data_IF_028033156216
#
_entry.id   IF_028033156216
#
_cell.length_a   1.000
_cell.length_b   1.000
_cell.length_c   1.000
_cell.angle_alpha   90.00
_cell.angle_beta   90.00
_cell.angle_gamma   90.00
#
_symmetry.space_group_name_H-M   'P 1'
#
loop_
_entity.id
_entity.type
_entity.pdbx_description
1 polymer ?
#
# COMPACT_ATOMS: atom_id res chain seq x y z
N UNK A 1 -21.20 -17.27 -16.90
CA UNK A 1 -20.91 -18.40 -15.29
C UNK A 1 -21.39 -17.60 -14.55
N UNK A 2 -22.75 -18.03 -13.62
CA UNK A 2 -23.51 -17.57 -12.79
C UNK A 2 -22.58 -17.68 -11.41
N UNK A 3 -21.75 -17.11 -10.47
CA UNK A 3 -21.10 -17.02 -9.62
C UNK A 3 -22.07 -17.12 -8.38
N UNK A 4 -22.75 -17.96 -7.94
CA UNK A 4 -23.03 -17.77 -7.05
C UNK A 4 -24.77 -16.78 -6.51
N UNK A 5 -25.44 -16.96 -8.34
CA UNK A 5 -26.70 -16.23 -7.66
C UNK A 5 -26.36 -14.23 -8.00
N UNK A 6 -25.30 -13.80 -7.59
CA UNK A 6 -24.99 -12.54 -7.46
C UNK A 6 -24.62 -12.20 -9.48
N UNK A 7 -26.07 -11.00 -9.62
CA UNK A 7 -25.93 -10.34 -11.00
C UNK A 7 -24.72 -9.44 -10.75
N UNK A 8 -23.87 -8.90 -11.37
CA UNK A 8 -22.63 -8.40 -11.28
C UNK A 8 -23.30 -7.38 -12.76
N UNK A 9 -23.68 -6.44 -12.28
CA UNK A 9 -24.11 -4.82 -13.46
C UNK A 9 -22.88 -4.89 -14.37
N UNK A 10 -23.13 -4.12 -15.22
CA UNK A 10 -21.83 -3.40 -15.88
C UNK A 10 -21.24 -2.46 -14.92
N UNK A 11 -22.06 -1.40 -14.37
CA UNK A 11 -21.46 -0.85 -13.68
C UNK A 11 -20.39 -0.98 -12.54
N UNK A 12 -21.16 -2.40 -11.75
CA UNK A 12 -20.20 -2.77 -11.34
C UNK A 12 -18.76 -3.74 -10.89
N UNK A 13 -18.86 -3.53 -12.93
CA UNK A 13 -17.46 -4.33 -13.59
C UNK A 13 -16.71 -2.91 -14.25
N UNK A 14 -17.61 -1.87 -14.51
CA UNK A 14 -16.52 -0.48 -14.53
C UNK A 14 -15.72 0.19 -13.25
N UNK A 15 -16.72 -0.15 -11.76
CA UNK A 15 -16.01 0.37 -11.19
C UNK A 15 -14.89 -0.88 -10.58
N UNK A 16 -15.03 -1.91 -10.77
CA UNK A 16 -14.15 -3.33 -10.18
C UNK A 16 -13.06 -2.41 -10.93
N UNK A 17 -12.84 -2.34 -12.57
CA UNK A 17 -11.79 -2.17 -13.32
C UNK A 17 -11.15 -0.58 -12.93
N UNK A 18 -11.98 0.23 -12.54
CA UNK A 18 -11.12 1.97 -11.56
C UNK A 18 -10.70 1.03 -10.40
N UNK A 19 -11.01 0.57 -9.82
CA UNK A 19 -10.30 0.05 -8.45
C UNK A 19 -9.49 -0.92 -8.93
N UNK A 20 -9.26 -1.31 -9.82
CA UNK A 20 -7.67 -2.38 -10.10
C UNK A 20 -6.54 -1.45 -10.81
N UNK A 21 -7.19 -0.21 -11.26
CA UNK A 21 -6.48 0.90 -12.14
C UNK A 21 -5.54 1.99 -10.91
N UNK A 22 -6.59 2.07 -9.49
CA UNK A 22 -6.39 2.78 -8.65
C UNK A 22 -5.19 2.38 -7.64
N UNK A 23 -5.07 3.16 -6.89
CA UNK A 23 -4.34 3.06 -5.00
C UNK A 23 -5.19 1.91 -4.57
N UNK A 24 -4.35 0.87 -3.93
CA UNK A 24 -4.72 -0.08 -3.48
C UNK A 24 -3.88 -0.05 -1.49
N UNK A 25 -3.71 1.21 -0.91
CA UNK A 25 -3.64 1.62 -0.09
C UNK A 25 -4.77 0.99 1.19
N UNK A 26 -3.92 -0.05 2.34
CA UNK A 26 -4.49 -0.58 3.25
C UNK A 26 -5.35 -1.68 2.79
N UNK A 27 -5.37 -2.59 1.88
CA UNK A 27 -6.06 -3.67 1.19
C UNK A 27 -4.74 -4.64 0.88
N UNK A 28 -4.05 -4.67 2.09
CA UNK A 28 -2.55 -5.81 1.53
C UNK A 28 -3.35 -7.19 1.22
N UNK A 29 -4.43 -7.43 1.86
CA UNK A 29 -4.80 -9.04 1.78
C UNK A 29 -5.91 -9.07 0.38
N UNK A 30 -6.42 -8.21 -0.05
CA UNK A 30 -6.86 -8.11 -1.44
C UNK A 30 -5.81 -7.88 -2.39
N UNK A 31 -4.93 -7.04 -2.46
CA UNK A 31 -3.59 -6.75 -3.32
C UNK A 31 -3.02 -8.30 -3.46
N UNK A 32 -2.80 -9.19 -2.17
CA UNK A 32 -2.27 -10.72 -2.21
C UNK A 32 -3.35 -11.65 -2.97
N UNK A 33 -4.21 -11.58 -2.81
CA UNK A 33 -5.64 -12.57 -3.43
C UNK A 33 -5.57 -12.04 -5.23
N UNK A 34 -5.03 -10.79 -5.23
CA UNK A 34 -5.23 -10.23 -6.78
C UNK A 34 -4.26 -11.04 -7.74
N UNK A 35 -2.86 -10.68 -7.12
CA UNK A 35 -2.03 -11.05 -7.22
C UNK A 35 -1.02 -12.54 -7.44
N UNK A 36 -1.85 -13.32 -6.38
CA UNK A 36 -1.96 -14.72 -6.50
C UNK A 36 -3.09 -15.01 -7.91
N UNK A 37 -4.03 -14.83 -7.97
CA UNK A 37 -5.03 -15.11 -9.19
C UNK A 37 -4.34 -14.63 -10.30
N UNK A 38 -3.47 -13.46 -10.48
CA UNK A 38 -2.75 -13.23 -11.84
C UNK A 38 -1.74 -14.18 -11.98
N UNK A 39 -1.25 -14.48 -10.88
CA UNK A 39 -0.03 -15.37 -11.49
C UNK A 39 -0.82 -17.27 -11.62
N UNK A 40 -1.92 -17.19 -10.80
CA UNK A 40 -2.21 -18.82 -11.47
C UNK A 40 -3.13 -18.49 -12.82
N UNK A 41 -3.70 -17.43 -13.48
CA UNK A 41 -4.10 -17.30 -15.11
C UNK A 41 -2.51 -17.13 -15.49
N UNK A 42 -1.73 -16.66 -15.42
CA UNK A 42 -0.62 -16.59 -16.17
C UNK A 42 0.27 -17.88 -16.52
N UNK A 43 0.30 -18.49 -15.15
CA UNK A 43 0.92 -19.90 -15.35
C UNK A 43 -0.14 -21.00 -15.57
N UNK A 44 -0.85 -20.72 -16.10
CA UNK A 44 -2.35 -21.67 -16.55
C UNK A 44 -2.44 -23.01 -15.45
N UNK A 45 -2.16 -22.61 -14.05
CA UNK A 45 -2.58 -23.83 -13.34
C UNK A 45 -2.52 -23.27 -11.95
N UNK A 46 -3.58 -23.33 -10.62
CA UNK A 46 -3.54 -23.28 -9.89
C UNK A 46 -2.22 -23.20 -9.12
N UNK A 47 -1.91 -22.44 -8.15
CA UNK A 47 -0.54 -22.31 -7.07
C UNK A 47 -0.64 -23.39 -5.80
N UNK A 48 -0.48 -23.99 -5.87
CA UNK A 48 -0.40 -24.67 -4.11
C UNK A 48 -0.26 -23.47 -3.06
N UNK A 49 -0.75 -22.97 -2.20
CA UNK A 49 -0.76 -22.01 -1.28
C UNK A 49 0.43 -22.45 -0.21
N UNK A 50 1.37 -22.01 -0.25
CA UNK A 50 2.46 -21.92 0.90
C UNK A 50 1.62 -21.33 1.81
N UNK A 51 2.03 -21.40 2.99
CA UNK A 51 1.19 -20.86 4.20
C UNK A 51 1.63 -19.11 4.60
N UNK A 52 2.42 -18.71 3.53
CA UNK A 52 3.24 -17.00 3.63
C UNK A 52 3.55 -17.26 2.22
N UNK A 53 2.67 -16.29 1.66
CA UNK A 53 2.89 -15.57 0.67
C UNK A 53 3.04 -14.10 1.27
N UNK A 54 3.56 -13.16 0.52
CA UNK A 54 3.96 -11.83 0.63
C UNK A 54 3.82 -11.02 -0.58
N UNK A 55 2.95 -9.63 -0.76
CA UNK A 55 2.66 -8.39 -1.80
C UNK A 55 3.88 -7.64 -1.01
N UNK A 56 4.81 -7.45 -2.34
CA UNK A 56 5.65 -6.51 -1.33
C UNK A 56 5.88 -5.43 -2.52
N UNK A 57 6.17 -4.49 -2.20
CA UNK A 57 6.37 -3.16 -3.46
C UNK A 57 7.92 -3.29 -3.95
N UNK A 58 8.24 -3.36 -5.02
CA UNK A 58 9.34 -3.15 -6.00
C UNK A 58 10.00 -2.10 -5.58
N UNK A 59 9.18 -0.94 -5.70
CA UNK A 59 9.71 0.48 -5.28
C UNK A 59 9.70 -0.12 -4.07
N UNK A 60 10.88 0.96 -3.12
CA UNK A 60 10.85 0.73 -1.58
C UNK A 60 9.54 2.25 -1.20
N UNK A 61 9.56 2.18 0.21
CA UNK A 61 8.44 3.37 0.24
C UNK A 61 9.11 4.29 0.70
N UNK A 62 10.60 4.00 1.33
CA UNK A 62 11.35 5.55 1.07
C UNK A 62 12.09 5.47 -0.09
N UNK A 63 12.29 6.23 -0.77
CA UNK A 63 13.52 6.58 -2.14
C UNK A 63 14.22 7.53 -1.31
N UNK A 64 14.12 8.58 -0.68
CA UNK A 64 15.56 9.64 -0.50
C UNK A 64 16.58 9.18 0.03
N UNK A 65 16.74 7.46 0.30
CA UNK A 65 18.37 7.20 0.44
C UNK A 65 18.89 6.23 -0.77
N UNK A 66 17.90 6.13 -2.03
CA UNK A 66 17.90 5.45 -2.96
C UNK A 66 18.47 5.71 -4.38
N UNK A 67 19.85 5.39 -4.46
CA UNK A 67 20.38 5.82 -5.74
C UNK A 67 19.49 5.52 -7.35
N UNK A 68 19.34 4.60 -7.10
CA UNK A 68 18.16 3.94 -7.75
C UNK A 68 17.29 4.69 -8.62
N UNK A 69 16.40 5.58 -7.31
CA UNK A 69 15.66 6.02 -7.76
C UNK A 69 15.74 7.80 -7.14
N UNK A 70 17.02 8.08 -7.55
CA UNK A 70 17.12 9.93 -7.13
C UNK A 70 16.41 10.70 -8.06
N UNK A 71 16.49 10.60 -9.90
CA UNK A 71 15.87 10.80 -10.78
C UNK A 71 13.97 10.66 -10.83
N UNK A 72 13.70 10.07 -9.54
CA UNK A 72 12.47 10.12 -9.68
C UNK A 72 11.52 11.19 -9.51
N UNK A 73 10.29 11.98 -9.93
CA UNK A 73 9.33 12.70 -9.04
C UNK A 73 8.88 12.37 -8.08
N UNK A 74 8.53 12.86 -6.80
CA UNK A 74 7.92 12.60 -5.87
C UNK A 74 6.38 12.22 -6.12
N UNK A 75 6.05 13.17 -7.27
CA UNK A 75 4.63 12.47 -7.30
C UNK A 75 4.72 11.42 -8.37
N UNK A 76 5.40 10.85 -9.07
CA UNK A 76 5.72 9.88 -9.46
C UNK A 76 5.93 8.34 -9.03
N UNK A 77 6.66 9.12 -8.00
CA UNK A 77 6.92 7.86 -6.10
C UNK A 77 5.53 7.61 -5.82
N UNK A 78 5.09 9.13 -5.52
CA UNK A 78 3.46 8.59 -4.94
C UNK A 78 1.75 7.75 -5.79
N UNK A 79 2.24 8.20 -6.51
CA UNK A 79 1.53 7.99 -8.04
C UNK A 79 1.73 5.71 -8.33
N UNK A 80 2.42 5.85 -8.17
CA UNK A 80 2.79 4.01 -7.86
C UNK A 80 2.93 3.18 -7.01
N UNK A 81 3.33 4.15 -5.64
CA UNK A 81 3.67 3.14 -4.45
C UNK A 81 2.66 2.28 -3.98
N UNK A 82 1.45 2.50 -4.06
CA UNK A 82 0.26 1.24 -3.88
C UNK A 82 -0.47 1.02 -4.92
N UNK A 83 0.05 0.70 -6.51
CA UNK A 83 -0.30 0.07 -7.01
C UNK A 83 -0.10 -1.29 -7.67
N UNK A 84 -0.98 -2.09 -7.94
CA UNK A 84 -0.45 -3.27 -8.43
C UNK A 84 0.89 -3.44 -9.19
N UNK A 85 1.09 -2.54 -10.19
CA UNK A 85 2.25 -2.75 -11.19
C UNK A 85 3.66 -2.62 -10.23
N UNK A 86 3.37 -2.14 -8.78
CA UNK A 86 4.48 -2.08 -8.24
C UNK A 86 4.97 -2.71 -7.46
N UNK A 87 3.95 -3.68 -7.37
CA UNK A 87 3.83 -5.12 -6.26
C UNK A 87 4.25 -6.30 -6.73
N UNK A 88 4.90 -7.20 -5.95
CA UNK A 88 5.67 -8.19 -6.41
C UNK A 88 5.08 -9.35 -5.27
N UNK A 89 4.62 -10.60 -6.04
CA UNK A 89 4.28 -11.59 -5.20
C UNK A 89 5.80 -12.70 -4.79
N UNK A 90 5.70 -12.60 -3.55
CA UNK A 90 7.17 -13.93 -3.73
C UNK A 90 6.42 -15.05 -2.00
N UNK A 91 8.00 -15.17 -1.95
CA UNK A 91 7.53 -16.45 -0.72
C UNK A 91 8.12 -16.22 0.46
N UNK A 92 7.47 -16.12 1.74
CA UNK A 92 7.95 -15.94 3.36
C UNK A 92 7.51 -14.08 3.50
N UNK A 93 8.19 -14.26 4.74
CA UNK A 93 7.46 -12.66 5.70
C UNK A 93 8.42 -11.75 4.75
N UNK A 94 7.38 -10.18 4.96
CA UNK A 94 7.75 -9.46 4.51
C UNK A 94 8.51 -8.66 4.86
N UNK A 95 9.67 -8.56 6.00
CA UNK A 95 10.67 -8.36 7.04
C UNK A 95 12.12 -7.68 6.34
N UNK A 96 12.32 -8.84 5.39
CA UNK A 96 14.15 -8.95 5.31
C UNK A 96 14.03 -7.89 3.87
N UNK A 97 13.28 -7.03 2.65
CA UNK A 97 12.83 -6.47 1.96
C UNK A 97 13.01 -4.61 2.15
N UNK A 98 12.39 -4.33 3.42
CA UNK A 98 12.20 -3.30 3.78
C UNK A 98 13.97 -2.62 4.35
N UNK A 99 15.17 -2.93 4.18
CA UNK A 99 16.12 -2.93 4.39
C UNK A 99 17.03 -2.46 3.37
N UNK A 100 16.28 -2.89 2.31
CA UNK A 100 17.14 -2.57 0.73
C UNK A 100 16.16 -1.55 -0.03
N UNK A 101 16.77 -0.77 -0.22
CA UNK A 101 16.38 0.88 -0.92
C UNK A 101 17.23 0.39 -2.32
N UNK A 102 17.84 -0.10 -2.67
CA UNK A 102 18.55 -0.15 -4.08
C UNK A 102 17.84 -1.08 -5.10
N UNK A 103 17.17 -1.24 -5.85
CA UNK A 103 16.35 -1.78 -7.26
C UNK A 103 16.85 -2.71 -7.60
N UNK A 104 18.18 -2.80 -7.82
CA UNK A 104 18.71 -3.75 -8.29
C UNK A 104 18.98 -5.56 -6.93
N UNK A 105 19.19 -5.10 -5.64
CA UNK A 105 19.07 -5.94 -4.62
C UNK A 105 17.98 -6.33 -4.17
N UNK A 106 17.09 -4.91 -4.47
CA UNK A 106 15.39 -5.84 -4.18
C UNK A 106 15.17 -6.61 -5.03
N UNK A 107 15.36 -6.51 -6.00
CA UNK A 107 14.82 -7.28 -7.84
C UNK A 107 15.18 -9.13 -7.30
N UNK A 108 16.64 -8.23 -7.14
CA UNK A 108 17.58 -9.87 -7.22
C UNK A 108 16.82 -10.76 -5.49
N UNK A 109 17.06 -10.16 -4.31
CA UNK A 109 15.82 -10.84 -3.04
C UNK A 109 14.61 -11.24 -3.63
N UNK A 110 13.83 -10.76 -4.52
CA UNK A 110 12.20 -10.96 -4.72
C UNK A 110 12.49 -11.88 -5.61
N UNK A 111 13.51 -11.95 -6.92
CA UNK A 111 13.61 -13.48 -7.48
C UNK A 111 14.15 -14.37 -6.58
N UNK A 112 15.06 -14.22 -5.91
CA UNK A 112 15.37 -15.69 -4.82
C UNK A 112 14.06 -16.26 -4.47
N UNK A 113 13.14 -15.36 -4.09
CA UNK A 113 11.70 -15.86 -3.01
C UNK A 113 10.87 -16.24 -4.32
N UNK A 114 11.13 -15.81 -5.35
CA UNK A 114 10.03 -15.88 -6.58
C UNK A 114 10.28 -17.53 -7.05
N UNK A 115 9.75 -18.55 -6.74
CA UNK A 115 9.49 -20.11 -7.77
C UNK A 115 9.15 -19.30 -9.33
N UNK A 116 10.27 -19.81 -9.96
CA UNK A 116 9.67 -19.38 -11.86
C UNK A 116 8.07 -19.72 -12.18
N UNK A 117 8.08 -21.21 -11.62
CA UNK A 117 6.89 -21.39 -11.76
C UNK A 117 5.65 -20.94 -11.49
N UNK A 118 5.93 -20.66 -10.12
CA UNK A 118 5.12 -20.34 -9.33
C UNK A 118 4.55 -18.59 -9.32
N UNK A 119 5.64 -17.79 -9.68
CA UNK A 119 5.41 -16.34 -9.79
C UNK A 119 6.06 -15.82 -11.09
N UNK A 120 5.43 -16.01 -12.16
CA UNK A 120 5.71 -16.13 -13.47
C UNK A 120 5.70 -14.26 -13.34
N UNK A 121 4.76 -13.15 -12.76
CA UNK A 121 4.67 -11.90 -12.71
C UNK A 121 5.81 -11.50 -12.18
N UNK A 122 6.53 -12.31 -11.04
CA UNK A 122 7.64 -11.72 -10.23
C UNK A 122 8.52 -11.80 -11.15
N UNK A 123 8.89 -12.93 -11.84
CA UNK A 123 9.57 -13.60 -12.26
C UNK A 123 9.86 -12.94 -13.78
N UNK A 124 9.52 -11.83 -14.25
CA UNK A 124 9.84 -10.65 -15.42
C UNK A 124 10.61 -9.86 -14.81
N UNK A 125 10.68 -9.87 -13.31
CA UNK A 125 11.30 -8.74 -13.46
C UNK A 125 13.38 -8.43 -13.21
N UNK A 126 13.89 -10.59 -13.39
CA UNK A 126 15.02 -10.51 -14.38
C UNK A 126 15.40 -9.87 -16.02
N UNK A 127 14.51 -9.55 -16.25
CA UNK A 127 14.25 -9.08 -17.66
C UNK A 127 14.59 -7.51 -17.62
N UNK A 128 14.27 -6.81 -16.43
CA UNK A 128 14.92 -5.22 -16.19
C UNK A 128 15.96 -5.35 -15.33
N UNK A 129 16.94 -4.23 -15.92
CA UNK A 129 18.20 -3.92 -14.89
C UNK A 129 17.35 -2.70 -14.37
N UNK A 130 17.17 -1.69 -14.51
CA UNK A 130 16.37 -0.91 -14.05
C UNK A 130 14.53 -0.49 -13.28
N UNK A 131 14.25 0.23 -12.36
CA UNK A 131 12.73 -0.02 -12.01
C UNK A 131 12.02 1.55 -12.86
N UNK A 132 11.44 1.39 -13.83
CA UNK A 132 10.87 2.54 -14.62
C UNK A 132 9.85 2.84 -14.17
N UNK A 133 8.82 4.14 -14.64
CA UNK A 133 7.93 4.13 -14.93
C UNK A 133 6.81 3.28 -15.90
N UNK A 134 7.70 3.17 -17.21
CA UNK A 134 7.37 2.63 -18.31
C UNK A 134 7.21 0.92 -17.72
N UNK A 135 7.80 0.47 -16.80
CA UNK A 135 8.10 -1.00 -15.87
C UNK A 135 6.77 -1.72 -15.42
N UNK A 136 6.55 -0.04 -14.83
CA UNK A 136 5.08 -0.50 -13.45
C UNK A 136 4.23 -0.49 -14.20
N UNK A 137 3.82 0.51 -15.17
CA UNK A 137 2.96 0.64 -16.39
C UNK A 137 2.54 -0.75 -16.78
N UNK A 138 3.17 -1.20 -17.22
CA UNK A 138 3.30 -2.30 -18.71
C UNK A 138 2.71 -3.78 -17.15
N UNK A 139 3.38 -3.71 -16.39
CA UNK A 139 3.12 -4.48 -15.02
C UNK A 139 1.92 -4.66 -14.49
N UNK A 140 1.26 -3.15 -14.64
CA UNK A 140 0.27 -2.94 -13.81
C UNK A 140 -1.33 -3.38 -14.99
N UNK A 141 -0.59 -3.12 -16.55
CA UNK A 141 -1.59 -4.12 -17.63
C UNK A 141 -1.88 -4.88 -17.50
N UNK A 142 -0.89 -5.58 -17.36
CA UNK A 142 -1.28 -7.11 -17.26
C UNK A 142 -1.18 -7.22 -15.84
N UNK A 143 -1.18 -7.40 -15.31
CA UNK A 143 -1.84 -7.78 -13.91
C UNK A 143 -3.40 -7.57 -13.74
N UNK A 144 -3.52 -6.70 -14.28
CA UNK A 144 -4.94 -5.72 -14.33
C UNK A 144 -5.77 -7.22 -15.24
N UNK A 145 -5.12 -6.95 -16.60
CA UNK A 145 -5.73 -7.95 -18.09
C UNK A 145 -5.71 -9.55 -17.03
N UNK A 146 -4.96 -9.84 -16.46
CA UNK A 146 -4.85 -11.10 -16.14
C UNK A 146 -5.96 -11.84 -14.79
N UNK A 147 -6.19 -10.82 -14.10
CA UNK A 147 -7.24 -10.41 -13.02
C UNK A 147 -8.87 -10.79 -13.81
N UNK A 148 -8.84 -9.78 -14.46
CA UNK A 148 -10.07 -9.76 -15.53
C UNK A 148 -10.42 -10.59 -15.97
N UNK A 149 -9.29 -11.52 -16.74
CA UNK A 149 -9.37 -13.12 -17.70
C UNK A 149 -10.12 -13.74 -16.58
N UNK A 150 -9.48 -14.15 -15.33
CA UNK A 150 -9.42 -14.80 -14.11
C UNK A 150 -10.98 -15.26 -13.85
N UNK A 151 -11.31 -13.99 -13.56
CA UNK A 151 -12.86 -13.87 -13.13
C UNK A 151 -14.11 -13.35 -14.69
N UNK A 152 -13.27 -13.87 -15.52
CA UNK A 152 -14.11 -13.13 -16.96
C UNK A 152 -14.66 -12.55 -17.18
N UNK A 153 -14.40 -11.15 -16.61
CA UNK A 153 -14.71 -10.44 -17.10
C UNK A 153 -14.10 -9.78 -18.20
N UNK A 154 -15.57 -8.73 -19.07
CA UNK A 154 -15.14 -8.72 -20.60
C UNK A 154 -14.69 -7.09 -20.47
N UNK A 155 -13.28 -7.40 -20.78
CA UNK A 155 -12.13 -6.29 -20.85
C UNK A 155 -12.60 -6.02 -22.28
N UNK A 156 -13.30 -4.66 -22.21
CA UNK A 156 -13.41 -3.93 -23.83
C UNK A 156 -12.11 -2.93 -23.94
N UNK A 157 -11.80 -3.05 -24.95
CA UNK A 157 -10.65 -1.89 -25.12
C UNK A 157 -10.65 -0.91 -25.28
N UNK A 158 -11.83 -0.43 -25.60
CA UNK A 158 -12.79 0.97 -25.48
C UNK A 158 -12.47 1.65 -23.95
N UNK A 159 -13.15 0.57 -23.13
CA UNK A 159 -13.30 0.87 -22.12
C UNK A 159 -11.94 1.34 -21.40
N UNK A 160 -10.69 0.87 -21.60
CA UNK A 160 -9.54 1.12 -21.25
C UNK A 160 -8.98 2.45 -21.70
N UNK A 161 -9.35 3.07 -22.71
CA UNK A 161 -9.10 4.67 -23.02
C UNK A 161 -9.78 5.85 -22.02
N UNK A 162 -11.48 5.39 -22.02
CA UNK A 162 -12.10 5.93 -20.73
C UNK A 162 -11.66 5.86 -19.75
N UNK A 163 -10.98 5.14 -18.96
CA UNK A 163 -10.23 4.92 -17.63
C UNK A 163 -8.97 5.53 -18.08
N UNK A 164 -8.30 5.61 -18.68
CA UNK A 164 -7.40 6.57 -19.08
C UNK A 164 -7.81 7.79 -18.89
N UNK A 165 -8.82 8.11 -19.51
CA UNK A 165 -9.11 9.62 -19.86
C UNK A 165 -10.07 10.00 -18.87
N UNK A 166 -10.65 9.14 -17.91
CA UNK A 166 -10.96 9.79 -17.08
C UNK A 166 -10.62 9.57 -15.24
N UNK A 167 -9.13 8.81 -15.52
CA UNK A 167 -8.14 9.24 -14.52
C UNK A 167 -6.94 9.86 -15.16
N UNK A 168 -6.67 10.73 -16.32
CA UNK A 168 -6.23 11.98 -16.75
C UNK A 168 -6.77 13.42 -16.78
N UNK A 169 -8.78 12.84 -16.80
CA UNK A 169 -9.40 14.28 -17.05
C UNK A 169 -9.58 14.28 -15.50
N UNK A 170 -9.46 13.01 -14.67
CA UNK A 170 -9.59 13.53 -13.14
C UNK A 170 -9.00 14.30 -12.17
N UNK A 171 -7.76 13.68 -12.98
CA UNK A 171 -6.15 14.01 -12.78
C UNK A 171 -6.02 15.96 -13.28
N UNK A 172 -6.81 16.30 -14.65
CA UNK A 172 -6.55 17.54 -14.70
C UNK A 172 -8.08 18.82 -14.76
N UNK A 173 -9.05 17.80 -14.55
CA UNK A 173 -9.98 18.92 -14.36
C UNK A 173 -11.05 19.25 -12.94
N UNK A 174 -10.13 18.43 -11.85
CA UNK A 174 -10.32 19.13 -10.43
C UNK A 174 -9.03 20.04 -10.44
N UNK A 175 -9.64 20.96 -9.67
CA UNK A 175 -8.99 21.54 -8.45
C UNK A 175 -8.82 20.53 -7.69
N UNK A 176 -7.40 20.21 -8.02
CA UNK A 176 -7.25 18.58 -7.00
C UNK A 176 -8.13 18.70 -5.75
N UNK A 177 -8.80 17.85 -6.21
CA UNK A 177 -9.46 17.55 -4.30
C UNK A 177 -8.32 16.88 -4.55
N UNK A 178 -7.63 16.69 -3.38
CA UNK A 178 -6.41 15.97 -3.05
C UNK A 178 -6.93 15.05 -2.16
N UNK A 179 -7.72 14.12 -2.70
CA UNK A 179 -8.21 12.73 -2.61
C UNK A 179 -6.98 11.48 -3.84
N UNK A 180 -6.20 12.37 -2.90
CA UNK A 180 -4.97 11.30 -2.33
C UNK A 180 -6.63 10.26 -1.66
N UNK A 181 -7.14 9.41 -1.23
CA UNK A 181 -7.26 8.84 -0.12
C UNK A 181 -6.44 9.52 1.14
N UNK A 182 -6.71 10.71 1.56
CA UNK A 182 -5.90 11.27 1.82
C UNK A 182 -6.01 10.64 3.75
N UNK A 183 -4.21 10.34 3.32
CA UNK A 183 -3.43 9.68 4.67
C UNK A 183 -4.42 11.37 5.75
N UNK A 184 -5.24 10.38 6.38
CA UNK A 184 -5.49 10.93 7.40
C UNK A 184 -4.74 12.03 8.24
N UNK A 185 -4.21 12.71 8.18
CA UNK A 185 -3.08 13.59 8.73
C UNK A 185 -3.41 13.80 10.51
N UNK A 186 -1.95 13.67 11.17
CA UNK A 186 -2.52 13.89 12.72
C UNK A 186 -3.06 15.73 12.87
N UNK A 187 -2.52 16.27 11.82
CA UNK A 187 -2.86 17.54 11.69
C UNK A 187 -4.58 17.87 11.42
N UNK A 188 -5.47 17.11 10.52
CA UNK A 188 -6.72 17.05 10.34
C UNK A 188 -7.24 16.49 11.46
N UNK A 189 -6.90 15.09 12.12
CA UNK A 189 -7.72 14.71 13.49
C UNK A 189 -7.36 16.01 14.78
N UNK A 190 -6.66 16.89 14.57
CA UNK A 190 -6.43 17.71 15.55
C UNK A 190 -7.30 18.61 15.04
N UNK A 191 -7.61 19.15 13.82
CA UNK A 191 -8.08 20.16 13.26
C UNK A 191 -9.88 19.98 13.46
N UNK A 192 -9.86 18.78 13.30
CA UNK A 192 -11.19 18.38 13.68
C UNK A 192 -11.81 18.21 14.95
N UNK A 193 -10.69 18.48 15.98
CA UNK A 193 -11.06 18.73 17.58
C UNK A 193 -11.05 16.94 18.07
N UNK A 194 -10.97 15.95 17.23
CA UNK A 194 -10.65 14.78 18.00
C UNK A 194 -9.09 14.21 18.23
N UNK A 195 -8.11 14.93 18.02
CA UNK A 195 -6.60 15.07 18.79
C UNK A 195 -6.16 16.65 19.81
N UNK A 196 -5.76 16.60 20.56
CA UNK A 196 -5.12 18.10 21.01
C UNK A 196 -4.19 17.95 20.71
N UNK A 197 -3.52 19.29 20.66
CA UNK A 197 -1.87 19.32 20.89
C UNK A 197 -1.37 19.56 22.42
N UNK A 198 -0.31 18.53 22.65
CA UNK A 198 0.02 18.12 23.87
C UNK A 198 -0.61 17.11 24.30
N UNK A 199 -1.32 16.15 24.22
CA UNK A 199 -1.93 14.65 24.16
C UNK A 199 -0.64 13.37 24.19
N UNK A 200 -1.09 13.25 25.16
CA UNK A 200 -0.23 12.08 25.51
C UNK A 200 -0.19 10.70 25.27
N UNK A 201 -0.13 9.96 24.16
CA UNK A 201 -0.27 8.66 23.66
C UNK A 201 1.22 7.43 24.29
N UNK A 202 0.28 6.52 24.17
CA UNK A 202 1.02 5.01 24.90
C UNK A 202 1.22 3.80 24.06
N UNK A 203 2.56 3.26 24.06
CA UNK A 203 2.18 1.72 23.58
C UNK A 203 2.83 1.01 24.30
N UNK A 204 2.28 -0.37 24.40
CA UNK A 204 2.55 -1.06 25.27
C UNK A 204 2.54 -2.74 24.77
N UNK A 205 3.82 -3.28 25.07
CA UNK A 205 4.01 -4.19 24.83
C UNK A 205 4.16 -5.16 25.80
N UNK A 206 2.97 -5.55 27.12
CA UNK A 206 2.88 -6.06 28.39
C UNK A 206 3.75 -7.54 28.38
N UNK A 207 3.37 -8.49 27.41
CA UNK A 207 4.69 -9.80 27.60
C UNK A 207 5.99 -9.52 27.49
N UNK A 208 6.44 -8.30 26.96
CA UNK A 208 7.92 -7.93 27.04
C UNK A 208 8.58 -7.02 28.09
N UNK A 209 7.28 -6.30 28.60
CA UNK A 209 7.95 -5.06 29.63
C UNK A 209 7.78 -4.00 29.11
N UNK A 210 7.66 -3.44 27.88
CA UNK A 210 8.08 -2.33 27.24
C UNK A 210 6.75 -1.54 26.96
N UNK A 211 7.12 -0.35 27.18
CA UNK A 211 6.60 0.73 27.04
C UNK A 211 7.22 2.30 26.67
N UNK A 212 6.74 2.47 25.51
CA UNK A 212 7.02 3.75 24.46
C UNK A 212 5.92 5.06 25.01
N UNK A 213 5.95 6.10 24.82
CA UNK A 213 5.19 7.84 25.14
C UNK A 213 5.79 8.16 24.27
N UNK A 214 4.47 8.79 23.37
CA UNK A 214 4.45 9.91 22.60
C UNK A 214 3.91 10.88 22.65
N UNK A 215 4.01 12.06 22.48
CA UNK A 215 3.35 13.37 22.58
C UNK A 215 2.56 14.05 21.28
N UNK A 216 1.67 14.75 20.70
CA UNK A 216 1.27 14.94 19.59
C UNK A 216 1.23 16.83 19.89
N UNK A 217 1.76 17.27 18.80
CA UNK A 217 2.61 18.29 18.00
C UNK A 217 1.55 19.26 18.13
N UNK A 218 1.92 20.46 17.88
CA UNK A 218 1.02 21.48 17.40
C UNK A 218 1.52 20.99 15.73
N UNK A 219 2.29 20.56 15.52
CA UNK A 219 2.52 20.93 14.09
C UNK A 219 1.89 19.52 13.16
N UNK A 220 0.74 18.79 14.37
CA UNK A 220 0.63 17.53 13.67
C UNK A 220 1.60 16.55 13.67
N UNK A 221 2.53 16.43 14.20
CA UNK A 221 3.42 15.43 14.41
C UNK A 221 3.66 14.59 15.74
N UNK A 222 4.10 13.08 15.97
CA UNK A 222 4.21 12.78 17.29
C UNK A 222 5.59 12.44 17.66
N UNK A 223 5.73 13.44 19.44
CA UNK A 223 7.42 13.59 19.18
C UNK A 223 7.48 12.70 20.49
N UNK A 224 8.08 11.61 20.34
CA UNK A 224 8.82 10.29 21.11
C UNK A 224 9.74 11.01 22.57
N UNK A 225 9.75 10.34 23.45
CA UNK A 225 10.64 11.08 25.19
C UNK A 225 11.95 11.52 24.88
N UNK A 226 12.53 10.92 23.87
CA UNK A 226 14.20 11.01 23.22
C UNK A 226 13.94 12.37 22.74
N UNK A 227 12.93 13.47 22.31
CA UNK A 227 12.87 14.96 22.02
C UNK A 227 12.45 14.51 20.27
N UNK A 228 12.69 13.28 19.56
CA UNK A 228 12.53 12.87 18.45
C UNK A 228 11.13 13.14 17.89
N UNK A 229 10.75 13.60 16.01
CA UNK A 229 8.85 14.40 15.49
C UNK A 229 9.45 13.15 14.34
N UNK A 230 8.64 12.98 14.37
CA UNK A 230 7.42 12.00 13.18
C UNK A 230 6.13 12.25 12.79
N UNK A 231 5.77 12.50 11.03
CA UNK A 231 4.87 12.96 10.69
C UNK A 231 3.92 11.96 10.63
N UNK A 232 3.90 10.41 11.09
CA UNK A 232 2.93 9.54 11.20
C UNK A 232 2.75 8.73 12.79
N UNK A 233 1.93 7.99 12.97
CA UNK A 233 1.90 6.87 13.95
C UNK A 233 3.16 6.31 13.82
N UNK A 234 2.87 5.60 12.57
CA UNK A 234 3.71 4.48 11.55
C UNK A 234 5.38 5.21 12.14
N UNK A 235 5.52 6.23 11.42
CA UNK A 235 7.15 6.22 11.53
C UNK A 235 7.56 6.37 13.38
N UNK A 236 6.68 6.83 13.93
CA UNK A 236 6.90 6.98 15.71
C UNK A 236 6.55 5.82 16.12
N UNK A 237 6.26 4.91 15.42
CA UNK A 237 6.13 3.42 16.44
C UNK A 237 7.39 2.35 15.64
N UNK A 238 7.55 2.74 14.93
CA UNK A 238 9.06 2.43 14.19
C UNK A 238 9.95 2.61 15.09
N UNK A 239 10.24 4.21 14.88
CA UNK A 239 11.39 4.56 15.65
C UNK A 239 11.27 3.82 17.12
N UNK A 240 10.28 4.07 18.09
CA UNK A 240 10.30 3.64 19.24
C UNK A 240 10.86 2.46 19.38
N UNK A 241 10.34 1.19 18.55
CA UNK A 241 10.55 0.04 18.56
C UNK A 241 12.43 -0.54 18.19
N UNK A 242 12.85 0.49 17.50
CA UNK A 242 14.13 0.64 17.22
C UNK A 242 13.83 -0.15 16.00
N UNK A 243 13.42 0.08 14.84
CA UNK A 243 12.82 -0.13 13.58
C UNK A 243 12.17 -2.01 13.58
N UNK A 244 11.41 -1.87 14.57
CA UNK A 244 10.47 -3.22 13.98
C UNK A 244 9.11 -3.08 13.57
N UNK A 245 8.27 -3.44 13.51
CA UNK A 245 6.85 -3.53 12.92
C UNK A 245 6.10 -3.12 13.68
N UNK A 246 5.31 -2.15 13.71
CA UNK A 246 3.88 -1.98 14.49
C UNK A 246 3.32 -1.28 13.75
N UNK A 247 1.70 -1.67 13.89
CA UNK A 247 0.59 -1.04 13.00
C UNK A 247 0.52 0.33 13.60
N UNK A 248 1.36 1.36 12.85
CA UNK A 248 1.28 2.96 14.20
C UNK A 248 -0.13 3.42 14.58
N UNK A 249 -1.31 3.01 13.88
CA UNK A 249 -2.26 3.39 14.29
C UNK A 249 -3.02 2.00 15.54
N UNK A 250 -2.65 1.39 15.20
CA UNK A 250 -3.34 0.04 16.33
C UNK A 250 -2.43 -0.02 17.63
N UNK A 251 -1.21 0.23 17.52
CA UNK A 251 -0.61 0.32 18.92
C UNK A 251 -0.72 1.95 20.08
N UNK A 252 -0.50 2.49 19.11
CA UNK A 252 -0.83 4.01 19.87
C UNK A 252 -2.36 4.06 20.54
N UNK A 253 -2.11 4.62 21.88
CA UNK A 253 -3.60 4.66 22.40
C UNK A 253 -3.55 5.84 23.61
N UNK A 254 -4.22 6.52 23.24
CA UNK A 254 -4.57 7.40 24.66
C UNK A 254 -4.30 7.23 25.90
N UNK A 255 -3.21 8.01 26.85
CA UNK A 255 -2.85 7.42 28.21
C UNK A 255 -4.34 7.57 28.91
N UNK A 256 -5.18 9.19 28.76
CA UNK A 256 -6.20 9.29 29.68
C UNK A 256 -7.28 7.79 29.61
N UNK A 257 -7.58 7.40 28.60
CA UNK A 257 -9.05 6.90 28.56
C UNK A 257 -8.61 5.22 27.30
N UNK A 258 -7.34 5.00 27.07
CA UNK A 258 -7.13 3.65 26.30
C UNK A 258 -7.64 3.92 24.77
N UNK A 259 -8.50 4.70 24.47
CA UNK A 259 -9.04 4.88 23.15
C UNK A 259 -7.55 4.77 22.40
N UNK A 260 -7.67 3.73 21.12
CA UNK A 260 -6.51 3.37 20.15
C UNK A 260 -6.91 4.55 19.00
N UNK A 261 -5.74 5.11 18.57
CA UNK A 261 -5.51 5.82 17.19
C UNK A 261 -6.23 5.67 15.77
N UNK A 262 -6.33 3.74 16.04
CA UNK A 262 -7.26 3.53 15.05
C UNK A 262 -8.87 3.73 14.78
N UNK A 263 -9.19 4.13 15.99
CA UNK A 263 -10.38 4.41 16.60
C UNK A 263 -10.76 5.50 16.28
N UNK A 264 -10.15 6.70 16.54
CA UNK A 264 -9.86 8.13 16.38
C UNK A 264 -9.94 8.43 14.77
N UNK A 265 -9.05 7.82 13.54
CA UNK A 265 -9.36 7.63 12.26
C UNK A 265 -10.67 7.09 12.08
N UNK A 266 -11.30 6.17 12.49
CA UNK A 266 -12.14 5.91 12.31
C UNK A 266 -13.12 6.87 12.16
N UNK A 267 -13.29 7.30 13.70
CA UNK A 267 -14.65 8.24 13.91
C UNK A 267 -14.45 9.45 13.12
N UNK A 268 -12.80 10.25 12.28
CA UNK A 268 -12.57 11.17 11.56
C UNK A 268 -13.50 10.72 10.42
N UNK A 269 -13.24 9.66 9.74
CA UNK A 269 -13.96 9.26 8.33
C UNK A 269 -15.00 9.07 8.29
N UNK A 270 -16.10 9.13 9.39
CA UNK A 270 -17.46 8.96 9.56
C UNK A 270 -17.86 10.90 9.86
N UNK A 271 -17.14 11.36 10.24
CA UNK A 271 -17.46 12.82 10.12
C UNK A 271 -17.32 13.35 8.74
N UNK A 272 -16.26 13.16 8.21
CA UNK A 272 -16.07 13.87 6.84
C UNK A 272 -16.68 13.41 5.84
N UNK A 273 -17.76 12.18 5.57
CA UNK A 273 -19.23 12.02 4.76
C UNK A 273 -19.64 12.78 4.90
#
# INVERSE_FOLDING_TARGET
QRVNGLHVSDGDREGALVRLHGEMQGDGDLVRLLLIRANEQKAGMQLDRPRRFSALPIMPLDIERSKSFADWPQDQHDFWMYRLGNMALVQGPEDQLDRLSEYPARRDRMLLRADSRRFPLTNQLKDFADCTPALLEARQEEAVRLIVEYWGIRYDKDARDLTKQNVDELSKTSPRPSHSSRRVTIRQVIDAGLLVPGERLVWERPRKGERWFATVTENGRLRLDDGSEYPTPTAAARAAAGGRRGGGLDVWKRTRNGQKLSDIWKQFRLQAQ
#
